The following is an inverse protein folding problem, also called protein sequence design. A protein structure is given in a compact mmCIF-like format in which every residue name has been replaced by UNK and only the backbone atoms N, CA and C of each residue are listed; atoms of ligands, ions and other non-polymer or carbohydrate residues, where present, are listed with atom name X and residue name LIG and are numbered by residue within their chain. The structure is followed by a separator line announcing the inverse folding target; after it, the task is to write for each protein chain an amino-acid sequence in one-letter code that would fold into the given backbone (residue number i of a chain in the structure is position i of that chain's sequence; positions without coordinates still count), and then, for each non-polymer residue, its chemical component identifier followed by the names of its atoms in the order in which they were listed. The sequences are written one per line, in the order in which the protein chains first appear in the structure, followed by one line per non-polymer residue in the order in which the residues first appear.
data_IF_363276320217
#
_entry.id   IF_363276320217
#
_cell.length_a   1.000
_cell.length_b   1.000
_cell.length_c   1.000
_cell.angle_alpha   90.00
_cell.angle_beta   90.00
_cell.angle_gamma   90.00
#
_symmetry.space_group_name_H-M   'P 1'
#
loop_
_entity.id
_entity.type
_entity.pdbx_description
1 polymer ?
#
# COMPACT_ATOMS: atom_id res chain seq x y z
N UNK A 1 8.97 23.93 -13.34
CA UNK A 1 8.67 22.61 -12.64
C UNK A 1 9.21 22.53 -11.23
N UNK A 2 9.92 22.45 -10.96
CA UNK A 2 10.84 21.72 -9.84
C UNK A 2 9.61 22.82 -8.47
N UNK A 3 9.27 24.08 -9.07
CA UNK A 3 8.88 25.36 -7.83
C UNK A 3 7.25 24.74 -7.93
N UNK A 4 6.62 24.20 -8.98
CA UNK A 4 5.28 23.66 -8.64
C UNK A 4 5.16 22.49 -7.80
N UNK A 5 6.22 21.60 -8.17
CA UNK A 5 7.11 20.55 -7.51
C UNK A 5 6.47 20.75 -5.82
N UNK A 6 7.23 21.74 -5.32
CA UNK A 6 7.57 22.28 -4.31
C UNK A 6 6.27 22.80 -4.15
N UNK A 7 5.12 23.81 -4.85
CA UNK A 7 3.81 24.44 -3.95
C UNK A 7 2.93 23.14 -3.71
N UNK A 8 3.17 21.80 -4.37
CA UNK A 8 2.06 20.87 -4.01
C UNK A 8 2.93 20.07 -2.88
N UNK A 9 3.96 19.61 -2.60
CA UNK A 9 5.02 19.17 -1.67
C UNK A 9 6.04 19.97 -0.94
N UNK A 10 5.72 20.53 0.20
CA UNK A 10 6.66 21.10 0.82
C UNK A 10 7.69 20.19 1.67
N UNK A 11 7.82 18.63 1.15
CA UNK A 11 9.38 17.87 1.56
C UNK A 11 9.95 18.05 0.79
N UNK A 12 9.35 18.33 -0.64
CA UNK A 12 10.68 18.23 -1.87
C UNK A 12 11.64 19.87 -1.18
N UNK A 13 13.29 19.32 -1.41
CA UNK A 13 14.17 19.93 -1.30
C UNK A 13 14.51 20.42 -2.66
N UNK A 14 14.88 21.62 -3.39
CA UNK A 14 15.31 21.96 -4.18
C UNK A 14 16.65 22.00 -3.98
N UNK A 15 17.54 21.26 -5.02
CA UNK A 15 19.18 21.33 -4.49
C UNK A 15 19.56 21.82 -5.71
N UNK A 16 20.52 23.15 -5.71
CA UNK A 16 21.26 23.74 -6.78
C UNK A 16 23.09 22.48 -6.93
N UNK A 17 22.49 22.26 -7.57
CA UNK A 17 24.40 21.29 -8.31
C UNK A 17 24.92 21.91 -9.53
N UNK A 18 26.08 22.34 -9.24
CA UNK A 18 27.08 22.57 -9.88
C UNK A 18 27.45 21.17 -10.86
N UNK A 19 26.58 20.87 -11.67
CA UNK A 19 27.02 20.02 -12.75
C UNK A 19 27.92 20.74 -13.63
N UNK A 20 29.13 20.06 -14.00
CA UNK A 20 30.44 20.97 -15.12
C UNK A 20 29.80 20.71 -16.05
N UNK A 21 28.59 19.99 -16.46
CA UNK A 21 27.73 19.74 -17.70
C UNK A 21 26.44 20.56 -17.34
N UNK A 22 25.97 21.31 -17.63
CA UNK A 22 24.45 22.14 -17.67
C UNK A 22 23.77 21.50 -18.71
N UNK A 23 23.05 20.46 -18.00
CA UNK A 23 21.54 20.10 -18.60
C UNK A 23 21.22 21.21 -19.26
N UNK A 24 21.28 21.73 -20.36
CA UNK A 24 20.57 22.60 -21.67
C UNK A 24 19.63 22.40 -22.30
N UNK A 25 18.82 21.88 -21.28
CA UNK A 25 17.27 21.46 -21.64
C UNK A 25 17.07 22.21 -22.78
N UNK A 26 15.85 21.71 -23.91
CA UNK A 26 15.47 22.37 -25.06
C UNK A 26 13.80 22.38 -24.09
N UNK A 27 13.31 23.44 -24.50
CA UNK A 27 11.66 23.99 -24.79
C UNK A 27 11.12 23.84 -25.81
N UNK A 28 10.45 22.88 -25.85
CA UNK A 28 9.44 22.27 -27.38
C UNK A 28 8.28 22.86 -27.37
N UNK A 29 8.37 24.24 -28.83
CA UNK A 29 6.90 25.44 -28.53
C UNK A 29 6.06 24.11 -29.05
N UNK A 30 4.46 24.19 -28.17
CA UNK A 30 3.76 23.87 -28.73
C UNK A 30 2.44 24.60 -29.73
N UNK A 31 2.86 26.21 -30.39
CA UNK A 31 2.63 27.23 -30.87
C UNK A 31 1.70 26.45 -32.61
N UNK A 32 2.83 25.75 -32.97
CA UNK A 32 1.78 24.80 -34.19
C UNK A 32 0.57 23.89 -33.86
N UNK A 33 0.53 23.17 -33.02
CA UNK A 33 -0.50 22.68 -32.47
C UNK A 33 -1.13 22.67 -31.85
N UNK A 34 -1.56 24.29 -31.02
CA UNK A 34 -1.85 25.06 -30.88
C UNK A 34 -3.17 25.80 -32.07
N UNK A 35 -2.24 25.76 -33.28
CA UNK A 35 -2.99 26.69 -34.28
C UNK A 35 -3.96 25.97 -35.21
N UNK A 36 -3.72 24.56 -34.88
CA UNK A 36 -4.80 23.36 -35.43
C UNK A 36 -5.93 23.36 -34.90
N UNK A 37 -5.98 23.95 -33.61
CA UNK A 37 -7.29 23.60 -32.98
C UNK A 37 -7.20 22.79 -31.91
N UNK A 38 -6.03 22.09 -31.86
CA UNK A 38 -5.92 21.13 -30.78
C UNK A 38 -5.89 21.98 -29.19
N UNK A 39 -6.77 20.81 -28.52
CA UNK A 39 -6.54 21.95 -26.95
C UNK A 39 -6.68 20.63 -26.23
N UNK A 40 -5.08 20.57 -24.71
CA UNK A 40 -4.93 20.44 -24.02
C UNK A 40 -6.04 19.80 -22.94
N UNK A 41 -6.40 19.01 -22.53
CA UNK A 41 -7.61 18.52 -21.50
C UNK A 41 -7.10 19.14 -20.40
N UNK A 42 -5.78 18.99 -20.28
CA UNK A 42 -4.96 19.01 -19.19
C UNK A 42 -4.04 20.26 -18.69
N UNK A 43 -4.19 21.46 -18.33
CA UNK A 43 -2.73 22.10 -17.58
C UNK A 43 -1.33 21.82 -17.37
N UNK A 44 -0.63 21.85 -17.30
CA UNK A 44 0.58 21.49 -16.78
C UNK A 44 0.64 21.08 -15.27
N UNK A 45 0.08 22.75 -14.62
CA UNK A 45 -0.03 22.75 -13.30
C UNK A 45 -1.07 21.45 -12.85
N UNK A 46 -2.17 20.94 -13.34
CA UNK A 46 -3.14 20.15 -12.71
C UNK A 46 -2.40 18.40 -13.08
N UNK A 47 -1.77 18.67 -14.16
CA UNK A 47 -1.05 17.07 -14.49
C UNK A 47 0.29 17.00 -13.33
N UNK A 48 0.98 17.94 -13.33
CA UNK A 48 2.15 17.75 -11.99
C UNK A 48 1.37 17.68 -10.68
N UNK A 49 -0.32 18.47 -10.39
CA UNK A 49 -0.80 17.89 -8.94
C UNK A 49 -1.30 16.48 -8.92
N UNK A 50 -1.67 16.34 -9.75
CA UNK A 50 -2.06 14.62 -9.98
C UNK A 50 -0.82 13.73 -9.39
N UNK A 51 0.19 13.75 -10.32
CA UNK A 51 1.16 12.69 -10.23
C UNK A 51 1.88 12.78 -9.09
N UNK A 52 1.66 14.55 -8.81
CA UNK A 52 2.88 14.41 -6.85
C UNK A 52 1.50 13.75 -6.01
N UNK A 53 0.62 14.15 -6.36
CA UNK A 53 -0.78 13.46 -5.45
C UNK A 53 -0.64 11.46 -5.94
N UNK A 54 -0.20 11.08 -6.67
CA UNK A 54 -0.15 9.28 -6.89
C UNK A 54 1.08 9.36 -6.27
N UNK A 55 2.05 9.69 -6.52
CA UNK A 55 3.51 9.85 -6.17
C UNK A 55 3.37 9.36 -4.43
N UNK A 56 3.12 11.26 -4.11
CA UNK A 56 3.31 10.73 -2.11
C UNK A 56 2.54 9.70 -1.56
N UNK A 57 1.14 9.50 -2.67
CA UNK A 57 0.54 8.72 -1.96
C UNK A 57 0.68 6.96 -1.92
N UNK A 58 1.95 6.87 -2.50
CA UNK A 58 2.36 5.88 -3.14
C UNK A 58 3.99 5.61 -2.28
N UNK A 59 3.85 6.86 -1.61
CA UNK A 59 4.87 6.80 -0.71
C UNK A 59 4.76 6.05 0.53
N UNK A 60 3.81 7.40 1.07
CA UNK A 60 2.64 7.05 2.30
C UNK A 60 2.50 5.68 2.69
N UNK A 61 1.97 5.13 1.30
CA UNK A 61 1.65 3.63 1.33
C UNK A 61 2.57 2.56 1.47
N UNK A 62 3.98 2.85 0.81
CA UNK A 62 5.16 2.02 1.62
C UNK A 62 5.12 1.83 2.62
N UNK A 63 5.04 3.09 3.39
CA UNK A 63 5.18 3.38 4.65
C UNK A 63 3.76 2.76 5.91
N UNK A 64 2.49 2.62 5.38
CA UNK A 64 1.42 2.47 5.93
C UNK A 64 1.53 0.21 5.70
N UNK A 65 1.54 -0.07 4.70
CA UNK A 65 1.50 -1.32 3.98
C UNK A 65 2.13 -1.74 3.08
N UNK A 66 3.11 -2.98 3.58
CA UNK A 66 4.03 -3.96 2.63
C UNK A 66 3.12 -5.19 2.61
N UNK A 67 3.64 -5.26 1.08
CA UNK A 67 3.11 -6.88 0.46
C UNK A 67 4.61 -7.56 -0.15
N UNK A 68 4.78 -8.76 0.51
CA UNK A 68 6.02 -9.13 0.16
C UNK A 68 5.96 -10.33 -0.34
N UNK A 69 6.64 -10.83 -1.40
CA UNK A 69 6.69 -12.00 -1.96
C UNK A 69 7.70 -13.16 -0.60
N UNK A 70 7.56 -14.35 -0.87
CA UNK A 70 8.29 -15.23 -0.29
C UNK A 70 9.88 -15.27 -1.06
N UNK A 71 10.91 -15.04 0.15
CA UNK A 71 12.17 -15.09 -0.50
C UNK A 71 12.89 -15.50 -0.19
N UNK A 72 14.59 -16.24 -1.06
CA UNK A 72 15.14 -17.38 -1.05
C UNK A 72 14.56 -18.57 -1.40
N UNK A 73 13.69 -18.65 -2.41
CA UNK A 73 13.14 -19.51 -2.85
C UNK A 73 14.19 -21.02 -3.44
N UNK A 74 13.55 -21.87 -2.64
CA UNK A 74 13.98 -23.11 -2.87
C UNK A 74 13.42 -24.26 -3.97
N UNK A 75 13.42 -24.77 -4.72
CA UNK A 75 12.74 -25.76 -6.08
C UNK A 75 13.34 -26.52 -6.37
N UNK A 76 12.33 -27.69 -5.96
CA UNK A 76 13.05 -29.20 -6.33
C UNK A 76 12.31 -29.82 -7.17
N UNK A 77 12.56 -31.39 -7.45
CA UNK A 77 11.67 -32.14 -7.46
C UNK A 77 10.47 -32.50 -6.86
N UNK A 78 10.25 -32.21 -5.78
CA UNK A 78 9.48 -32.52 -4.64
C UNK A 78 8.77 -31.18 -4.67
N UNK A 79 8.89 -29.85 -4.98
CA UNK A 79 8.09 -28.81 -4.82
C UNK A 79 8.87 -27.35 -4.74
N UNK A 80 8.26 -26.69 -3.60
CA UNK A 80 8.92 -25.29 -3.82
C UNK A 80 9.03 -24.91 -2.00
N UNK A 81 10.39 -24.41 -2.17
CA UNK A 81 10.26 -23.81 -0.16
C UNK A 81 10.55 -22.25 -0.59
N UNK A 82 9.52 -21.35 0.04
CA UNK A 82 9.49 -19.85 0.28
C UNK A 82 9.52 -19.35 2.04
N UNK A 83 10.64 -18.49 1.98
CA UNK A 83 10.78 -18.18 3.27
C UNK A 83 10.20 -16.72 3.82
N UNK A 84 9.75 -16.56 4.70
CA UNK A 84 9.32 -15.51 4.90
C UNK A 84 9.75 -14.49 6.51
N UNK A 85 10.54 -13.71 6.14
CA UNK A 85 11.46 -12.89 7.35
C UNK A 85 10.63 -12.02 8.49
N UNK A 86 10.55 -12.36 9.29
CA UNK A 86 9.25 -11.56 10.20
C UNK A 86 10.02 -10.47 11.43
N UNK A 87 9.98 -9.32 11.74
CA UNK A 87 10.43 -8.32 12.04
C UNK A 87 10.55 -8.77 13.29
N UNK A 88 9.34 -8.83 14.03
CA UNK A 88 8.86 -9.27 14.99
C UNK A 88 8.58 -10.67 15.66
N UNK A 89 8.61 -11.35 17.06
CA UNK A 89 8.22 -12.54 17.10
C UNK A 89 6.79 -12.74 17.50
N UNK A 90 6.07 -14.03 17.06
CA UNK A 90 4.67 -14.15 16.79
C UNK A 90 5.12 -15.24 18.03
N UNK A 91 3.98 -15.33 18.86
CA UNK A 91 3.51 -15.87 19.60
C UNK A 91 2.16 -17.04 19.65
N UNK A 92 1.11 -16.58 18.26
CA UNK A 92 -0.03 -17.22 17.99
C UNK A 92 0.00 -16.57 16.69
N UNK A 93 -0.45 -18.05 16.11
CA UNK A 93 -1.06 -18.26 14.96
C UNK A 93 -2.44 -18.51 14.76
N UNK A 94 -3.38 -17.79 14.00
CA UNK A 94 -4.67 -17.99 13.68
C UNK A 94 -5.10 -18.62 12.28
N UNK A 95 -5.23 -19.83 12.18
CA UNK A 95 -5.81 -20.48 10.58
C UNK A 95 -7.10 -19.99 10.60
N UNK A 96 -7.23 -19.42 9.26
CA UNK A 96 -8.74 -19.00 8.68
C UNK A 96 -8.86 -18.86 7.39
N UNK A 97 -9.97 -19.70 7.53
CA UNK A 97 -11.10 -19.89 6.19
C UNK A 97 -11.84 -19.14 5.80
N UNK A 98 -12.11 -18.57 4.73
CA UNK A 98 -12.80 -17.41 4.26
C UNK A 98 -14.13 -17.95 2.65
N UNK A 99 -14.96 -17.71 2.20
CA UNK A 99 -15.44 -18.03 1.02
C UNK A 99 -15.43 -16.74 0.30
N UNK A 100 -15.10 -17.13 -1.13
CA UNK A 100 -15.42 -16.22 -1.95
C UNK A 100 -16.86 -15.13 -1.79
N UNK A 101 -16.82 -14.46 -2.12
CA UNK A 101 -17.81 -12.99 -2.07
C UNK A 101 -18.28 -12.36 -0.22
N UNK A 102 -17.90 -12.92 -0.02
CA UNK A 102 -17.16 -12.57 1.91
C UNK A 102 -16.28 -11.01 1.77
N UNK A 103 -16.54 -10.52 3.12
CA UNK A 103 -15.78 -9.57 3.09
C UNK A 103 -15.22 -9.62 5.33
N UNK A 104 -13.92 -9.43 5.45
CA UNK A 104 -13.50 -9.30 6.83
C UNK A 104 -12.62 -8.17 6.75
N UNK A 105 -12.79 -8.08 8.71
CA UNK A 105 -11.68 -7.25 8.90
C UNK A 105 -12.90 -5.30 9.23
N UNK A 106 -12.91 -4.30 8.15
CA UNK A 106 -13.49 -3.18 8.28
C UNK A 106 -13.02 -2.60 9.99
N UNK A 107 -11.51 -2.78 10.54
CA UNK A 107 -10.89 -1.79 11.44
C UNK A 107 -10.03 -1.64 11.48
N UNK A 108 -9.42 -1.18 12.18
CA UNK A 108 -8.05 -0.82 12.65
C UNK A 108 -7.48 -1.43 13.66
N UNK A 109 -6.13 -1.66 14.22
CA UNK A 109 -5.01 -2.32 15.32
C UNK A 109 -4.80 -0.16 15.87
N UNK A 110 -5.40 0.16 16.65
CA UNK A 110 -4.37 0.80 17.39
C UNK A 110 -2.90 0.99 17.63
N UNK A 111 -2.03 -0.42 18.17
CA UNK A 111 -0.88 -0.26 18.29
C UNK A 111 -0.31 -1.65 17.65
N UNK A 112 -0.74 -2.55 16.90
CA UNK A 112 -0.36 -3.73 16.49
C UNK A 112 -0.78 -3.96 14.61
N UNK A 113 0.76 -4.24 14.32
CA UNK A 113 0.89 -4.44 12.62
C UNK A 113 -0.33 -5.63 12.34
N UNK A 114 -0.70 -5.72 11.55
CA UNK A 114 -1.38 -7.07 11.00
C UNK A 114 -0.96 -7.63 10.11
N UNK A 115 -0.08 -9.13 10.40
CA UNK A 115 0.50 -9.76 9.55
C UNK A 115 -0.53 -11.18 9.12
N UNK A 116 -0.62 -11.47 7.35
CA UNK A 116 -1.18 -12.21 7.12
C UNK A 116 -0.18 -12.46 6.57
N UNK A 117 0.00 -14.48 6.33
CA UNK A 117 0.73 -15.01 5.10
C UNK A 117 -0.35 -15.57 4.47
N UNK A 118 -0.68 -15.94 3.29
CA UNK A 118 -2.09 -16.22 2.24
C UNK A 118 -1.29 -17.61 1.45
N UNK A 119 -1.95 -18.60 2.20
CA UNK A 119 -1.60 -20.06 2.35
C UNK A 119 -2.39 -20.64 1.08
N UNK A 120 -3.67 -19.73 0.47
CA UNK A 120 -4.35 -20.13 -0.54
C UNK A 120 -5.55 -19.54 -1.28
N UNK A 121 -5.73 -19.20 -2.19
CA UNK A 121 -6.85 -18.22 -2.76
C UNK A 121 -6.57 -16.47 -3.50
N UNK A 122 -7.10 -15.56 -3.19
CA UNK A 122 -7.04 -14.31 -3.46
C UNK A 122 -7.80 -13.56 -2.98
N UNK A 123 -7.58 -12.02 -2.54
CA UNK A 123 -8.37 -11.02 -2.19
C UNK A 123 -8.10 -10.05 -2.52
N UNK A 124 -8.67 -8.97 -2.36
CA UNK A 124 -8.80 -7.29 -2.53
C UNK A 124 -8.45 -7.07 -1.30
N UNK A 125 -7.30 -6.27 -0.87
CA UNK A 125 -7.16 -5.54 0.72
C UNK A 125 -7.31 -4.03 -0.03
N UNK A 126 -8.27 -3.73 1.04
CA UNK A 126 -8.60 -2.17 1.01
C UNK A 126 -8.29 -1.55 2.73
N UNK A 127 -7.45 -0.70 2.05
CA UNK A 127 -6.92 0.59 3.22
C UNK A 127 -6.73 1.49 3.08
N UNK A 128 -6.94 2.25 4.45
CA UNK A 128 -6.91 3.84 5.01
C UNK A 128 -6.15 4.12 6.00
N UNK A 129 -5.37 5.12 5.67
CA UNK A 129 -5.04 5.72 7.10
C UNK A 129 -5.74 6.84 7.79
N UNK A 130 -5.64 6.21 9.22
CA UNK A 130 -6.29 6.78 10.30
C UNK A 130 -6.23 8.20 10.27
N UNK A 131 -4.59 8.40 10.66
CA UNK A 131 -3.90 9.70 10.77
C UNK A 131 -4.38 10.43 10.18
N UNK A 132 -4.89 10.63 8.84
CA UNK A 132 -5.10 11.51 7.74
C UNK A 132 -6.75 11.42 7.32
N UNK A 133 -7.54 12.15 8.02
CA UNK A 133 -8.18 12.11 7.44
C UNK A 133 -9.32 12.01 5.84
N UNK A 134 -8.16 12.85 5.51
CA UNK A 134 -8.21 13.06 3.82
C UNK A 134 -7.46 11.64 2.50
N UNK A 135 -6.87 10.48 4.09
CA UNK A 135 -6.34 9.82 3.06
C UNK A 135 -7.50 8.70 2.17
N UNK A 136 -6.87 8.99 1.30
CA UNK A 136 -7.98 8.31 0.20
C UNK A 136 -7.95 6.54 0.33
N UNK A 137 -9.18 6.13 0.15
CA UNK A 137 -8.97 4.66 -0.08
C UNK A 137 -8.24 4.14 -0.99
N UNK A 138 -7.38 2.84 -0.89
CA UNK A 138 -6.24 2.64 -1.56
C UNK A 138 -7.10 0.80 -1.71
N UNK A 139 -6.71 0.28 -2.85
CA UNK A 139 -6.70 -1.33 -2.56
C UNK A 139 -5.32 -2.14 -3.42
N UNK A 140 -5.33 -3.19 -3.44
CA UNK A 140 -3.91 -3.73 -3.23
C UNK A 140 -4.53 -5.27 -3.86
N UNK A 141 -4.61 -6.29 -4.67
CA UNK A 141 -4.65 -7.72 -4.43
C UNK A 141 -3.34 -8.46 -4.22
N UNK A 142 -4.04 -9.34 -3.18
CA UNK A 142 -2.90 -9.71 -2.70
C UNK A 142 -3.19 -11.60 -2.96
N UNK A 143 -2.25 -12.59 -3.22
CA UNK A 143 -2.04 -13.67 -4.09
C UNK A 143 -1.35 -14.81 -3.15
N UNK A 144 -1.94 -15.91 -3.27
CA UNK A 144 -1.35 -17.15 -2.93
C UNK A 144 0.35 -16.68 -2.46
N UNK A 145 0.63 -17.24 -1.18
CA UNK A 145 2.32 -17.27 -0.94
C UNK A 145 2.80 -15.61 -0.81
N UNK A 146 2.05 -14.65 -0.90
CA UNK A 146 2.34 -13.70 -0.06
C UNK A 146 2.23 -13.33 1.52
N UNK A 147 3.05 -12.29 1.78
CA UNK A 147 2.61 -11.95 3.49
C UNK A 147 2.18 -10.65 3.25
N UNK A 148 0.93 -10.25 3.39
CA UNK A 148 1.06 -8.59 3.71
C UNK A 148 1.16 -8.21 5.84
N UNK A 149 1.42 -7.04 5.39
CA UNK A 149 1.54 -6.24 6.56
C UNK A 149 1.08 -4.90 6.60
N UNK A 150 0.38 -4.40 7.44
CA UNK A 150 -0.39 -3.38 7.59
C UNK A 150 0.07 -2.91 9.27
N UNK A 151 0.46 -1.51 9.11
CA UNK A 151 0.74 -0.79 10.04
C UNK A 151 -0.26 -0.41 11.36
N UNK A 152 -0.03 -0.12 12.20
CA UNK A 152 -1.06 0.34 13.25
C UNK A 152 -1.87 1.67 12.81
N UNK A 153 -3.14 1.67 13.13
CA UNK A 153 -3.87 3.20 12.53
C UNK A 153 -4.25 2.83 11.52
N UNK A 154 -4.10 1.68 10.53
CA UNK A 154 -4.72 1.21 9.21
C UNK A 154 -5.94 0.70 9.51
N UNK A 155 -6.83 1.40 8.75
CA UNK A 155 -8.02 0.35 8.51
C UNK A 155 -7.90 -0.48 7.24
N UNK A 156 -8.61 -1.47 7.14
CA UNK A 156 -7.84 -2.26 6.28
C UNK A 156 -9.53 -3.24 6.44
N UNK A 157 -9.35 -3.54 4.98
CA UNK A 157 -11.04 -4.85 4.69
C UNK A 157 -10.52 -5.53 3.57
N UNK A 158 -10.90 -6.82 4.19
CA UNK A 158 -10.33 -8.13 3.07
C UNK A 158 -11.76 -8.55 2.60
N UNK A 159 -11.56 -8.14 0.80
CA UNK A 159 -12.69 -8.58 0.38
C UNK A 159 -11.89 -10.39 -0.78
N UNK A 160 -13.04 -11.61 -0.59
CA UNK A 160 -12.39 -12.46 -0.50
C UNK A 160 -13.05 -12.87 -2.42
N UNK A 161 -11.73 -12.60 -2.82
CA UNK A 161 -11.65 -12.46 -4.55
C UNK A 161 -12.34 -14.22 -4.98
N UNK A 162 -11.60 -15.45 -4.15
CA UNK A 162 -11.99 -16.73 -3.85
C UNK A 162 -11.99 -16.96 -3.02
N UNK A 163 -12.29 -18.85 -2.53
CA UNK A 163 -12.08 -19.03 -1.55
C UNK A 163 -10.44 -19.14 -0.85
N UNK A 164 -10.69 -19.05 0.43
CA UNK A 164 -9.01 -18.72 0.59
C UNK A 164 -8.67 -18.93 2.11
N UNK A 165 -7.72 -19.36 2.15
CA UNK A 165 -7.14 -19.39 3.91
C UNK A 165 -5.63 -18.91 3.49
N UNK A 166 -5.62 -18.69 5.16
CA UNK A 166 -4.37 -17.50 5.31
C UNK A 166 -3.80 -17.58 6.88
N UNK A 167 -2.98 -17.84 7.59
CA UNK A 167 -2.68 -17.46 8.36
C UNK A 167 -2.40 -15.87 9.07
N UNK A 168 -3.00 -15.91 10.49
CA UNK A 168 -3.04 -14.47 10.90
C UNK A 168 -1.71 -14.27 11.79
N UNK A 169 -1.23 -13.84 11.99
CA UNK A 169 0.80 -13.94 12.82
C UNK A 169 0.18 -12.82 13.38
N UNK A 170 -0.11 -13.16 14.79
CA UNK A 170 -0.27 -12.74 16.20
C UNK A 170 1.21 -12.19 16.93
N UNK A 171 1.30 -11.07 17.54
CA UNK A 171 1.93 -11.36 19.00
C UNK A 171 1.28 -10.37 19.90
N UNK A 172 1.14 -10.98 20.95
CA UNK A 172 0.42 -11.58 21.98
C UNK A 172 -1.07 -12.33 21.96
N UNK A 173 -1.92 -11.86 23.01
CA UNK A 173 -2.84 -13.11 23.00
C UNK A 173 -4.01 -12.44 22.36
N UNK A 174 -5.00 -12.99 21.60
CA UNK A 174 -6.20 -12.59 20.59
C UNK A 174 -7.35 -12.99 21.87
N UNK A 175 -7.29 -11.88 22.50
CA UNK A 175 -8.23 -11.84 23.60
C UNK A 175 -9.57 -10.96 22.87
N UNK A 176 -11.01 -11.60 23.16
CA UNK A 176 -12.12 -11.19 22.47
C UNK A 176 -12.90 -10.19 23.48
N UNK A 177 -12.71 -10.01 24.14
CA UNK A 177 -13.32 -8.87 25.34
C UNK A 177 -12.30 -8.02 25.63
N UNK A 178 -10.83 -8.61 25.99
CA UNK A 178 -10.19 -7.26 26.71
C UNK A 178 -8.62 -7.22 25.93
N UNK A 179 -8.97 -5.84 24.83
CA UNK A 179 -8.31 -6.25 23.83
C UNK A 179 -6.65 -5.33 24.03
N UNK A 180 -5.93 -6.06 25.13
CA UNK A 180 -4.47 -5.47 24.83
C UNK A 180 -4.11 -4.98 23.81
N UNK A 181 -2.71 -5.51 23.28
CA UNK A 181 -1.84 -5.29 22.10
C UNK A 181 -2.87 -5.39 20.54
N UNK A 182 -3.53 -6.46 20.70
CA UNK A 182 -4.55 -6.94 19.65
C UNK A 182 -6.17 -6.18 19.78
N UNK A 183 -6.02 -4.76 20.27
CA UNK A 183 -6.96 -4.12 20.38
C UNK A 183 -7.77 -3.63 18.72
N UNK A 184 -8.81 -4.01 18.20
CA UNK A 184 -9.92 -3.66 17.52
C UNK A 184 -10.51 -2.58 17.99
N UNK A 185 -10.28 -1.49 16.58
CA UNK A 185 -11.24 -0.27 16.60
C UNK A 185 -11.92 -0.59 15.26
N UNK A 186 -13.53 -0.60 15.25
CA UNK A 186 -14.20 -0.80 14.21
C UNK A 186 -14.76 0.60 13.05
N UNK A 187 -14.06 0.31 11.80
CA UNK A 187 -14.14 1.36 10.71
C UNK A 187 -14.69 0.35 9.23
N UNK A 188 -15.56 0.85 8.91
CA UNK A 188 -16.54 0.37 8.29
C UNK A 188 -15.64 0.96 6.51
N UNK A 189 -14.79 0.38 5.59
CA UNK A 189 -14.41 0.95 4.73
C UNK A 189 -14.95 0.84 3.45
N UNK A 190 -15.43 -0.90 3.34
CA UNK A 190 -16.37 -1.49 2.44
C UNK A 190 -17.35 -2.07 2.66
#
# INVERSE_FOLDING_TARGET
VAELCKKYNSKIKLIETDDEIPNLGFSLSNKKILKSGFKFLYSLEESIKEMIHKWSNQNLMKDLYHLKDGENEFVDSRGKISNHELTEPINMIGLIHSKKGTTRANHYHPQQEQKCLFVKGQIIEVFQDNLNKNSPKTTQVVNEGQLSTIKPNVSHAMVFSKDTTFLNLVRGEREHENYGVTHTIRNVIV
#
